data_IF_373438152786
#
_entry.id   IF_373438152786
#
_cell.length_a   1.000
_cell.length_b   1.000
_cell.length_c   1.000
_cell.angle_alpha   90.00
_cell.angle_beta   90.00
_cell.angle_gamma   90.00
#
_symmetry.space_group_name_H-M   'P 1'
#
loop_
_entity.id
_entity.type
_entity.pdbx_description
1 polymer ?
#
# COMPACT_ATOMS: atom_id res chain seq x y z
N UNK A 1 -16.68 -19.76 3.37
CA UNK A 1 -17.22 -18.71 2.64
C UNK A 1 -18.30 -18.50 3.21
N UNK A 2 -19.73 -19.32 3.23
CA UNK A 2 -21.04 -19.16 3.18
C UNK A 2 -21.45 -18.01 4.66
N UNK A 3 -20.39 -18.95 5.73
CA UNK A 3 -20.62 -17.90 7.32
C UNK A 3 -20.15 -16.16 7.27
N UNK A 4 -19.57 -16.33 6.50
CA UNK A 4 -18.79 -14.69 6.51
C UNK A 4 -19.48 -14.30 6.05
N UNK A 5 -20.07 -14.52 4.65
CA UNK A 5 -20.98 -13.68 3.55
C UNK A 5 -22.80 -13.19 4.60
N UNK A 6 -22.63 -14.34 5.52
CA UNK A 6 -24.00 -14.12 6.43
C UNK A 6 -23.54 -13.11 7.92
N UNK A 7 -22.46 -13.20 8.34
CA UNK A 7 -22.12 -11.76 8.90
C UNK A 7 -21.87 -10.89 8.66
N UNK A 8 -21.20 -10.54 7.81
CA UNK A 8 -21.18 -9.54 6.76
C UNK A 8 -22.22 -8.96 6.31
N UNK A 9 -23.69 -9.56 6.16
CA UNK A 9 -24.65 -8.63 5.92
C UNK A 9 -25.75 -7.95 7.28
N UNK A 10 -25.35 -8.99 8.26
CA UNK A 10 -25.47 -8.43 9.91
C UNK A 10 -24.89 -7.49 10.24
N UNK A 11 -23.83 -7.21 9.98
CA UNK A 11 -23.08 -5.99 10.25
C UNK A 11 -23.55 -5.20 9.03
N UNK A 12 -23.67 -5.05 7.78
CA UNK A 12 -24.22 -4.05 7.38
C UNK A 12 -25.80 -3.68 7.41
N UNK A 13 -26.50 -4.88 8.12
CA UNK A 13 -27.70 -4.43 8.43
C UNK A 13 -27.67 -3.42 9.99
N UNK A 14 -26.63 -3.51 10.40
CA UNK A 14 -26.70 -2.63 11.61
C UNK A 14 -26.02 -1.08 11.09
N UNK A 15 -25.44 -1.03 10.14
CA UNK A 15 -24.26 -0.02 9.41
C UNK A 15 -25.19 0.52 8.01
N UNK A 16 -26.33 0.85 8.03
CA UNK A 16 -26.77 1.06 6.76
C UNK A 16 -26.15 1.91 5.50
N UNK A 17 -25.64 3.20 5.91
CA UNK A 17 -25.12 4.02 5.48
C UNK A 17 -23.88 3.38 4.37
N UNK A 18 -23.65 1.97 4.39
CA UNK A 18 -23.11 1.59 3.13
C UNK A 18 -23.80 0.00 2.66
N UNK A 19 -24.30 0.83 1.48
CA UNK A 19 -24.52 -0.91 0.18
C UNK A 19 -24.20 -2.29 0.16
N UNK A 20 -22.79 -1.85 0.57
CA UNK A 20 -21.91 -3.60 -0.53
C UNK A 20 -21.54 -4.42 0.98
N UNK A 21 -21.93 -5.21 0.90
CA UNK A 21 -21.52 -6.40 1.76
C UNK A 21 -20.76 -6.95 1.97
N UNK A 22 -19.58 -6.98 0.52
CA UNK A 22 -17.94 -7.01 0.71
C UNK A 22 -16.99 -6.45 1.10
N UNK A 23 -17.79 -5.43 1.13
CA UNK A 23 -16.76 -4.04 2.12
C UNK A 23 -17.00 -4.62 3.71
N UNK A 24 -17.96 -5.00 4.16
CA UNK A 24 -17.58 -6.15 5.48
C UNK A 24 -17.44 -7.50 5.54
N UNK A 25 -17.41 -7.99 4.64
CA UNK A 25 -16.59 -9.63 4.53
C UNK A 25 -15.01 -9.48 4.48
N UNK A 26 -14.27 -8.17 3.85
CA UNK A 26 -13.01 -7.78 3.52
C UNK A 26 -12.61 -7.29 4.81
N UNK A 27 -13.46 -6.29 5.52
CA UNK A 27 -13.34 -6.05 6.76
C UNK A 27 -12.88 -6.82 7.88
N UNK A 28 -14.01 -7.61 7.86
CA UNK A 28 -13.83 -8.94 8.65
C UNK A 28 -12.27 -10.04 8.46
N UNK A 29 -12.34 -10.38 7.55
CA UNK A 29 -11.20 -10.80 7.29
C UNK A 29 -9.73 -10.00 7.36
N UNK A 30 -9.95 -8.97 7.34
CA UNK A 30 -8.94 -8.07 7.77
C UNK A 30 -8.48 -7.66 9.43
N UNK A 31 -9.61 -7.70 9.80
CA UNK A 31 -9.63 -7.80 11.34
C UNK A 31 -9.14 -9.31 12.20
N UNK A 32 -10.17 -10.25 11.08
CA UNK A 32 -9.42 -11.57 11.78
C UNK A 32 -7.50 -11.85 11.24
N UNK A 33 -6.51 -11.16 11.01
CA UNK A 33 -5.59 -11.16 10.58
C UNK A 33 -5.45 -11.68 8.98
N UNK A 34 -6.18 -12.33 7.97
CA UNK A 34 -5.59 -12.87 7.14
C UNK A 34 -4.58 -12.03 5.98
N UNK A 35 -3.87 -13.08 6.36
CA UNK A 35 -2.54 -12.45 5.65
C UNK A 35 -2.48 -12.50 3.75
N UNK A 36 -1.78 -12.58 3.21
CA UNK A 36 -1.39 -12.66 2.02
C UNK A 36 -2.50 -13.11 0.85
N UNK A 37 -3.32 -14.12 1.51
CA UNK A 37 -4.80 -14.64 0.93
C UNK A 37 -5.53 -13.22 0.59
N UNK A 38 -5.71 -12.61 1.61
CA UNK A 38 -6.79 -11.34 0.94
C UNK A 38 -6.59 -10.59 0.19
N UNK A 39 -5.42 -10.17 0.01
CA UNK A 39 -4.49 -9.21 -1.01
C UNK A 39 -5.41 -8.88 -2.58
N UNK A 40 -5.20 -10.51 -2.72
CA UNK A 40 -6.32 -10.28 -4.05
C UNK A 40 -7.39 -9.78 -4.19
N UNK A 41 -8.16 -10.43 -2.82
CA UNK A 41 -9.90 -9.51 -3.08
C UNK A 41 -9.38 -8.24 -2.75
N UNK A 42 -9.22 -7.91 -2.00
CA UNK A 42 -8.52 -6.20 -1.32
C UNK A 42 -8.25 -5.32 -3.03
N UNK A 43 -7.56 -6.12 -3.84
CA UNK A 43 -7.05 -5.41 -4.68
C UNK A 43 -8.24 -5.40 -6.11
N UNK A 44 -8.99 -6.69 -6.61
CA UNK A 44 -10.25 -6.42 -6.96
C UNK A 44 -11.36 -5.50 -6.57
N UNK A 45 -11.43 -6.00 -5.22
CA UNK A 45 -12.03 -4.93 -4.63
C UNK A 45 -11.78 -3.45 -4.94
N UNK A 46 -10.78 -2.81 -4.42
CA UNK A 46 -10.48 -1.62 -5.11
C UNK A 46 -10.32 -1.13 -6.26
N UNK A 47 -10.00 -2.05 -7.13
CA UNK A 47 -10.15 -1.76 -8.47
C UNK A 47 -11.48 -1.83 -9.09
N UNK A 48 -12.77 -2.20 -8.86
CA UNK A 48 -14.38 -2.56 -9.08
C UNK A 48 -14.97 -1.80 -8.43
N UNK A 49 -14.96 -1.12 -7.22
CA UNK A 49 -15.47 -0.32 -6.89
C UNK A 49 -14.53 0.96 -5.97
N UNK A 50 -14.25 1.98 -6.75
CA UNK A 50 -13.15 3.03 -5.64
C UNK A 50 -13.82 3.81 -4.79
N UNK A 51 -13.75 3.56 -3.53
CA UNK A 51 -14.14 4.51 -2.67
C UNK A 51 -13.02 4.54 -1.34
N UNK A 52 -13.31 5.55 -0.73
CA UNK A 52 -12.53 5.79 0.61
C UNK A 52 -12.71 4.40 1.76
N UNK A 53 -13.88 3.81 1.62
CA UNK A 53 -13.50 2.33 2.39
C UNK A 53 -12.81 1.51 1.84
N UNK A 54 -12.67 1.25 0.37
CA UNK A 54 -11.92 0.52 -0.20
C UNK A 54 -10.31 0.82 0.13
N UNK A 55 -10.09 2.34 -0.02
CA UNK A 55 -8.63 2.45 0.44
C UNK A 55 -8.22 2.20 1.99
N UNK A 56 -9.05 2.72 2.80
CA UNK A 56 -9.00 2.54 3.94
C UNK A 56 -8.53 0.57 4.24
N UNK A 57 -9.58 -0.32 3.43
CA UNK A 57 -9.16 -1.85 3.83
C UNK A 57 -7.40 -1.87 3.01
N UNK A 58 -7.43 -1.65 1.88
CA UNK A 58 -6.20 -1.76 1.24
C UNK A 58 -5.45 -1.21 2.07
N UNK A 59 -5.13 0.28 2.13
CA UNK A 59 -4.03 0.71 3.46
C UNK A 59 -4.14 -0.15 4.82
N UNK A 60 -5.12 -0.86 5.40
CA UNK A 60 -5.27 -1.06 6.43
C UNK A 60 -4.61 -2.81 6.67
N UNK A 61 -5.00 -3.52 5.40
CA UNK A 61 -4.18 -4.66 5.33
C UNK A 61 -2.59 -4.03 4.68
N UNK A 62 -1.87 -3.24 3.85
CA UNK A 62 -0.81 -2.56 3.88
C UNK A 62 -0.26 -2.80 5.10
N UNK A 63 -0.23 -1.76 5.94
CA UNK A 63 0.03 -1.27 7.56
C UNK A 63 0.43 -3.12 8.24
N UNK A 64 -0.85 -3.62 8.53
CA UNK A 64 -0.55 -4.63 9.04
C UNK A 64 0.43 -6.05 8.72
N UNK A 65 0.56 -6.32 7.74
CA UNK A 65 1.13 -7.52 6.92
C UNK A 65 2.32 -6.89 5.87
N UNK A 66 2.68 -5.84 5.15
CA UNK A 66 3.84 -5.45 4.13
C UNK A 66 3.59 -3.99 4.92
N UNK A 67 4.43 -3.23 5.30
CA UNK A 67 4.36 -1.69 6.03
C UNK A 67 5.52 -0.92 5.45
N UNK A 68 6.13 -1.65 4.38
CA UNK A 68 7.27 -1.23 3.48
C UNK A 68 6.24 -1.04 2.17
N UNK A 69 5.35 -1.43 2.19
CA UNK A 69 4.51 -1.10 0.72
C UNK A 69 3.52 -0.24 1.10
N UNK A 70 3.25 0.08 2.13
CA UNK A 70 2.08 1.17 2.71
C UNK A 70 2.77 2.15 2.13
N UNK A 71 3.88 2.86 1.83
CA UNK A 71 3.96 4.29 0.95
C UNK A 71 3.49 4.13 -0.30
N UNK A 72 3.59 3.12 -1.08
CA UNK A 72 2.99 2.63 -2.24
C UNK A 72 1.77 2.59 -1.93
N UNK A 73 0.77 1.76 -1.53
CA UNK A 73 -0.38 1.50 -1.79
C UNK A 73 -1.08 3.30 -1.13
N UNK A 74 -0.66 4.24 -0.02
CA UNK A 74 -0.92 5.12 0.32
C UNK A 74 -0.77 6.41 -1.20
N UNK A 75 -0.03 6.26 -1.78
CA UNK A 75 0.35 6.78 -3.20
C UNK A 75 -0.88 6.57 -4.75
N UNK A 76 -1.09 5.11 -4.28
CA UNK A 76 -2.54 4.90 -5.70
C UNK A 76 -3.46 5.08 -4.67
N UNK A 77 -4.03 4.80 -2.98
CA UNK A 77 -5.30 5.60 -3.12
C UNK A 77 -5.28 7.37 -3.39
N UNK A 78 -4.13 8.03 -3.18
CA UNK A 78 -4.11 9.62 -3.86
C UNK A 78 -4.27 9.46 -5.58
N UNK A 79 -3.68 8.83 -5.53
CA UNK A 79 -3.47 9.11 -7.56
C UNK A 79 -4.83 8.82 -8.16
N UNK A 80 -5.85 7.83 -7.71
CA UNK A 80 -7.25 7.16 -7.67
C UNK A 80 -8.29 8.75 -7.22
N UNK A 81 -8.12 9.37 -6.36
CA UNK A 81 -9.07 10.18 -5.70
C UNK A 81 -8.67 11.85 -6.47
N UNK A 82 -7.52 11.56 -7.50
CA UNK A 82 -7.90 12.83 -8.45
C UNK A 82 -8.77 12.63 -10.13
N UNK A 83 -9.43 13.58 -9.46
CA UNK A 83 -10.69 14.34 -10.55
C UNK A 83 -9.97 15.63 -11.07
N UNK A 84 -9.29 16.71 -10.12
CA UNK A 84 -9.57 17.68 -10.57
C UNK A 84 -7.89 18.49 -10.53
N UNK A 85 -7.21 19.02 -11.43
CA UNK A 85 -6.52 19.77 -11.89
C UNK A 85 -4.77 19.94 -11.01
N UNK A 86 -4.77 19.90 -9.99
CA UNK A 86 -3.51 20.35 -9.03
C UNK A 86 -3.20 19.86 -7.76
N UNK A 87 -3.36 18.42 -8.15
CA UNK A 87 -2.71 17.51 -7.51
C UNK A 87 -1.18 17.24 -7.13
N UNK A 88 -0.73 17.86 -5.80
CA UNK A 88 0.81 17.70 -5.28
C UNK A 88 1.20 16.61 -4.59
N UNK A 89 1.66 15.28 -4.79
CA UNK A 89 1.51 14.31 -3.69
C UNK A 89 2.43 14.12 -2.34
N UNK A 90 1.92 14.24 -1.10
CA UNK A 90 1.88 14.21 0.19
C UNK A 90 1.08 15.65 0.79
N UNK A 91 0.21 16.58 -0.58
CA UNK A 91 -0.20 17.33 0.24
C UNK A 91 -1.58 17.42 0.83
N UNK A 92 -2.21 16.16 0.94
CA UNK A 92 -3.45 16.34 1.67
C UNK A 92 -3.49 16.15 2.82
N UNK A 93 -3.96 16.88 3.66
CA UNK A 93 -3.98 16.38 5.21
C UNK A 93 -4.24 14.91 5.55
N UNK A 94 -5.20 14.43 4.81
CA UNK A 94 -5.27 12.92 5.16
C UNK A 94 -4.40 12.31 4.83
N UNK A 95 -3.55 11.97 3.73
CA UNK A 95 -2.08 11.95 3.40
C UNK A 95 -1.06 12.35 4.10
N UNK A 96 -0.68 13.37 4.81
CA UNK A 96 0.24 13.85 5.55
C UNK A 96 0.18 13.03 6.94
N UNK A 97 -1.30 13.33 7.03
CA UNK A 97 -1.71 12.26 8.43
C UNK A 97 -1.15 11.13 8.23
N UNK A 98 -1.44 10.33 7.27
CA UNK A 98 -1.01 8.71 7.21
C UNK A 98 0.48 8.85 7.25
N UNK A 99 0.80 9.73 6.24
CA UNK A 99 2.53 9.47 6.26
C UNK A 99 3.08 10.21 7.70
N UNK A 100 2.87 10.92 8.56
CA UNK A 100 3.32 11.01 9.79
C UNK A 100 2.87 9.97 11.11
N UNK A 101 1.75 9.20 10.89
CA UNK A 101 1.22 7.86 11.15
C UNK A 101 2.51 6.72 11.35
N UNK A 102 2.95 6.87 9.92
CA UNK A 102 4.02 5.45 9.60
C UNK A 102 5.35 5.93 10.21
N UNK A 103 5.78 7.31 10.30
CA UNK A 103 6.77 7.51 10.56
C UNK A 103 6.99 7.38 11.77
N UNK A 104 6.38 7.86 12.90
CA UNK A 104 6.48 7.43 13.78
C UNK A 104 5.53 5.80 14.44
N UNK A 105 5.16 5.29 13.33
CA UNK A 105 5.22 3.88 14.42
C UNK A 105 6.17 3.13 14.19
N UNK A 106 7.25 4.01 13.07
CA UNK A 106 8.72 2.89 13.91
C UNK A 106 9.10 1.39 12.84
N UNK A 107 7.79 1.03 12.04
CA UNK A 107 7.77 -0.01 11.17
C UNK A 107 8.11 -0.03 9.95
N UNK A 108 8.55 1.07 9.62
CA UNK A 108 9.31 1.36 8.22
C UNK A 108 10.57 0.48 7.99
N UNK A 109 11.10 0.02 7.18
CA UNK A 109 12.77 -0.09 6.34
C UNK A 109 13.39 1.14 5.85
N UNK A 110 14.85 1.24 6.52
CA UNK A 110 15.32 2.80 5.87
C UNK A 110 15.16 3.37 4.94
N UNK A 111 14.93 2.56 4.09
CA UNK A 111 14.40 3.01 2.58
C UNK A 111 13.24 2.90 2.66
N UNK A 112 12.10 2.52 3.46
CA UNK A 112 10.73 3.47 3.20
C UNK A 112 10.62 4.59 4.07
N UNK A 113 11.20 5.26 4.94
CA UNK A 113 11.70 6.49 5.56
C UNK A 113 12.04 7.19 4.94
N UNK A 114 13.08 6.95 4.29
CA UNK A 114 13.85 8.09 3.27
C UNK A 114 12.60 8.37 2.61
N UNK A 115 11.80 7.50 1.53
CA UNK A 115 11.19 7.91 0.66
C UNK A 115 9.96 8.56 0.96
N UNK A 116 9.65 8.48 2.20
CA UNK A 116 8.37 9.37 2.73
C UNK A 116 8.76 10.28 3.36
N UNK A 117 10.18 10.78 4.05
CA UNK A 117 10.38 11.98 3.92
C UNK A 117 10.97 12.74 3.04
N UNK A 118 11.87 12.08 1.73
CA UNK A 118 11.56 12.70 0.45
C UNK A 118 10.33 13.38 -0.32
N UNK A 119 9.23 12.84 0.18
CA UNK A 119 7.90 13.18 0.00
C UNK A 119 7.35 14.88 0.47
N UNK A 120 7.39 14.82 1.89
CA UNK A 120 7.33 15.76 2.44
C UNK A 120 7.94 17.19 2.33
N UNK A 121 9.78 16.79 1.52
CA UNK A 121 10.51 17.78 1.41
C UNK A 121 10.83 17.59 -0.01
N UNK A 122 9.70 18.90 -0.51
CA UNK A 122 9.61 19.17 -2.12
C UNK A 122 10.19 19.22 -2.75
N UNK A 123 11.70 19.67 -2.28
CA UNK A 123 13.28 19.20 -3.31
C UNK A 123 13.68 18.06 -2.42
N UNK A 124 13.79 16.98 -3.01
CA UNK A 124 15.18 16.07 -3.86
C UNK A 124 15.11 14.53 -3.76
N UNK A 125 14.07 14.46 -4.51
CA UNK A 125 14.87 12.95 -5.33
C UNK A 125 15.71 12.88 -5.56
N UNK A 126 16.62 13.45 -5.68
CA UNK A 126 18.31 13.77 -5.69
C UNK A 126 18.81 13.23 -4.26
N UNK A 127 18.24 14.01 -3.08
CA UNK A 127 18.29 13.70 -1.91
C UNK A 127 18.12 12.36 -1.49
N UNK A 128 17.09 11.72 -1.69
CA UNK A 128 16.36 10.17 -1.76
C UNK A 128 17.70 9.06 -1.93
N UNK A 129 18.29 9.68 -3.10
CA UNK A 129 18.87 8.92 -4.27
C UNK A 129 20.84 8.94 -3.47
N UNK A 130 20.66 10.38 -2.66
CA UNK A 130 22.07 10.52 -2.38
C UNK A 130 21.85 9.72 -0.83
N UNK A 131 20.88 9.56 0.20
CA UNK A 131 20.97 8.92 1.20
C UNK A 131 20.73 7.64 1.73
N UNK A 132 20.39 7.33 0.25
CA UNK A 132 20.39 5.53 -0.02
C UNK A 132 21.95 5.55 -0.59
N UNK A 133 22.53 6.21 -1.26
CA UNK A 133 23.90 6.05 -2.02
C UNK A 133 25.10 5.98 -0.57
N UNK A 134 24.70 6.75 0.42
CA UNK A 134 25.63 6.64 1.74
C UNK A 134 25.14 6.12 2.55
N UNK A 135 24.14 5.09 2.58
CA UNK A 135 23.88 3.74 3.26
C UNK A 135 24.44 2.61 2.12
N UNK A 136 25.41 2.34 1.91
CA UNK A 136 26.27 1.44 1.49
C UNK A 136 25.86 0.06 2.37
N UNK A 137 24.46 -0.66 1.34
CA UNK A 137 24.41 -2.00 2.16
C UNK A 137 22.99 -2.69 1.50
N UNK A 138 22.00 -1.86 1.49
CA UNK A 138 20.69 -2.21 0.77
C UNK A 138 21.23 -2.86 -0.59
N UNK A 139 20.86 -4.52 -0.64
CA UNK A 139 21.15 -5.27 -1.39
C UNK A 139 19.61 -4.29 -2.62
N UNK A 140 20.54 -4.69 -4.07
CA UNK A 140 19.07 -4.20 -5.10
C UNK A 140 17.76 -5.15 -4.63
N UNK A 141 16.92 -4.19 -4.40
CA UNK A 141 15.19 -5.39 -3.83
C UNK A 141 13.89 -4.63 -4.53
N UNK A 142 13.61 -5.73 -5.15
CA UNK A 142 12.00 -5.48 -6.25
C UNK A 142 11.55 -4.35 -5.36
N UNK A 143 11.34 -3.90 -4.48
CA UNK A 143 11.21 -2.95 -3.50
C UNK A 143 11.55 -1.65 -4.27
N UNK A 144 13.27 -0.91 -4.13
CA UNK A 144 13.34 -0.11 -4.78
C UNK A 144 12.77 0.07 -6.54
N UNK A 145 12.91 -0.75 -7.22
CA UNK A 145 12.27 -0.34 -8.36
C UNK A 145 10.94 0.07 -8.17
N UNK A 146 10.42 -0.13 -7.44
CA UNK A 146 8.87 0.16 -6.64
C UNK A 146 8.76 1.52 -6.30
N UNK A 147 9.49 1.75 -5.35
CA UNK A 147 9.97 3.00 -4.84
C UNK A 147 10.39 4.08 -6.47
N UNK A 148 11.32 3.60 -7.41
CA UNK A 148 11.59 5.02 -8.32
C UNK A 148 10.49 4.49 -9.21
N UNK A 149 9.43 3.87 -9.12
CA UNK A 149 8.41 3.87 -10.53
C UNK A 149 7.47 4.70 -9.42
N UNK A 150 7.31 4.62 -7.83
CA UNK A 150 6.31 5.65 -7.72
C UNK A 150 6.96 7.00 -7.13
N UNK A 151 8.36 6.78 -7.31
CA UNK A 151 8.75 8.52 -7.61
C UNK A 151 8.67 9.20 -8.86
N UNK A 152 8.75 8.69 -10.08
CA UNK A 152 8.49 8.85 -11.30
C UNK A 152 6.82 9.29 -11.56
N UNK A 153 6.30 8.42 -10.90
CA UNK A 153 4.39 8.75 -10.78
C UNK A 153 4.06 10.19 -9.93
N UNK A 154 5.11 10.61 -9.19
CA UNK A 154 5.14 11.94 -8.52
C UNK A 154 5.91 12.88 -9.02
N UNK A 155 7.04 12.64 -9.79
CA UNK A 155 7.64 13.57 -10.43
C UNK A 155 7.45 14.30 -11.76
N UNK A 156 6.36 13.54 -12.42
CA UNK A 156 6.09 13.46 -13.75
C UNK A 156 5.02 14.68 -13.99
N UNK A 157 4.03 14.92 -12.38
CA UNK A 157 3.27 15.65 -12.61
C UNK A 157 1.69 15.20 -12.91
N UNK A 158 1.67 14.24 -13.50
CA UNK A 158 0.25 13.77 -14.25
C UNK A 158 0.56 12.57 -14.42
N UNK A 159 0.49 10.82 -14.00
CA UNK A 159 0.58 10.10 -14.69
C UNK A 159 -0.32 10.10 -15.66
N UNK A 160 -0.88 9.05 -16.68
CA UNK A 160 -1.30 8.56 -17.09
C UNK A 160 -1.74 7.49 -16.67
N UNK A 161 -3.41 7.04 -16.67
CA UNK A 161 -3.56 5.62 -15.94
C UNK A 161 -2.70 4.63 -15.59
N UNK A 162 -1.66 4.32 -16.62
CA UNK A 162 -0.56 3.56 -16.76
C UNK A 162 0.54 3.11 -15.73
N UNK A 163 1.02 3.89 -15.22
CA UNK A 163 2.28 3.87 -13.85
C UNK A 163 1.13 3.19 -12.61
N UNK A 164 0.18 4.34 -12.06
CA UNK A 164 -0.39 3.53 -11.30
C UNK A 164 -0.87 2.12 -11.45
N UNK A 165 -1.19 1.63 -12.29
CA UNK A 165 -2.03 -0.07 -12.88
C UNK A 165 -0.55 -0.70 -12.55
N UNK A 166 0.71 -0.13 -13.13
CA UNK A 166 1.67 -0.69 -12.80
C UNK A 166 2.31 -0.88 -11.14
N UNK A 167 2.03 0.45 -10.17
CA UNK A 167 2.61 0.08 -9.08
C UNK A 167 1.49 -1.03 -8.69
N UNK A 168 0.20 -0.86 -8.49
CA UNK A 168 -0.55 -2.20 -7.98
C UNK A 168 -0.10 -3.49 -8.32
N UNK A 169 -0.20 -3.34 -9.78
CA UNK A 169 0.29 -5.03 -9.97
C UNK A 169 1.53 -5.39 -9.61
N UNK A 170 2.59 -4.74 -9.31
CA UNK A 170 3.97 -5.03 -8.81
C UNK A 170 3.47 -5.07 -6.90
N UNK A 171 2.40 -4.37 -6.49
CA UNK A 171 2.06 -4.88 -5.25
C UNK A 171 1.58 -6.24 -4.98
N UNK A 172 1.19 -6.54 -5.61
CA UNK A 172 0.35 -7.86 -5.80
C UNK A 172 1.54 -9.48 -6.22
N UNK A 173 2.69 -8.83 -7.46
CA UNK A 173 3.08 -9.54 -7.68
C UNK A 173 4.60 -9.40 -6.23
N UNK A 174 4.73 -8.28 -5.71
CA UNK A 174 6.06 -7.80 -4.66
C UNK A 174 5.21 -9.16 -3.21
N UNK A 175 3.95 -9.46 -3.00
CA UNK A 175 3.45 -10.36 -1.84
C UNK A 175 4.29 -12.35 -2.22
N UNK A 176 3.81 -12.10 -3.96
CA UNK A 176 4.54 -13.65 -4.10
C UNK A 176 5.85 -14.07 -3.89
N UNK A 177 6.87 -12.82 -3.96
CA UNK A 177 8.02 -13.43 -3.50
C UNK A 177 8.87 -13.57 -2.06
N UNK A 178 7.85 -12.81 -1.54
CA UNK A 178 8.34 -13.42 0.20
C UNK A 178 7.65 -15.15 0.58
N UNK A 179 7.43 -15.55 -0.55
CA UNK A 179 6.33 -17.00 -0.19
C UNK A 179 7.57 -18.10 -0.16
N UNK A 180 9.03 -17.55 -1.20
CA UNK A 180 9.98 -18.94 -1.38
C UNK A 180 11.28 -18.54 -0.90
N UNK A 181 10.99 -18.07 1.13
CA UNK A 181 12.30 -18.09 1.84
C UNK A 181 11.90 -18.76 3.13
N UNK A 182 11.60 -20.02 2.89
CA UNK A 182 11.76 -20.91 4.38
C UNK A 182 11.32 -22.54 3.80
N UNK A 183 12.83 -23.18 3.63
CA UNK A 183 12.93 -24.47 3.96
C UNK A 183 13.52 -25.28 3.03
N UNK A 184 15.19 -25.43 4.32
CA UNK A 184 16.03 -26.27 3.75
C UNK A 184 17.21 -26.07 5.41
N UNK A 185 16.60 -26.07 6.51
CA UNK A 185 17.51 -26.59 7.33
C UNK A 185 18.18 -28.00 7.13
N UNK A 186 19.09 -28.23 7.15
CA UNK A 186 19.77 -29.50 7.10
C UNK A 186 19.60 -30.45 7.80
N UNK A 187 19.25 -31.74 7.71
CA UNK A 187 19.60 -33.40 8.83
C UNK A 187 20.51 -33.58 8.20
N UNK A 188 21.56 -33.54 8.94
CA UNK A 188 22.85 -34.93 8.66
C UNK A 188 22.28 -35.38 9.94
N UNK A 189 21.90 -36.52 9.96
CA UNK A 189 22.24 -37.62 11.07
C UNK A 189 22.50 -39.12 10.42
#
# INVERSE_FOLDING_TARGET
MAELVDIARRWQAAEPDNEDAHYYLCKQRLLCGEGESLLADLCDFWQRYPSTQADDLLLGWCRQHRPDFFPLAVMAVEARCMADAEYVPGESARTRLLWADILHSGRLSPLGRSFVDSLFYKRKAMAWANSRLSTQGEPETPLLDLYRTAEQVVLEAFPKEKPFFRLLIRLEEGASLSAGGADNTGIVI
#
